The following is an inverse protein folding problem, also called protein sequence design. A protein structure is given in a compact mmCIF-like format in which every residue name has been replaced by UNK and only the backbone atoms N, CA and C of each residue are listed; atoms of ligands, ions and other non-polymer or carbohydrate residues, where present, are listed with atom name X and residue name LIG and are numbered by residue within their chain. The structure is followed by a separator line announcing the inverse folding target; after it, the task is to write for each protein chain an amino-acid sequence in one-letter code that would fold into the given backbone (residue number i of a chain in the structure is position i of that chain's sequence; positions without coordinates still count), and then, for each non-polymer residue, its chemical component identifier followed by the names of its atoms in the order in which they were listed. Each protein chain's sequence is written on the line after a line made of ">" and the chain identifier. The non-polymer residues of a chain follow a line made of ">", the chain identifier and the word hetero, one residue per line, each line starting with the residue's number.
data_IF_064879461492
#
_entry.id   IF_064879461492
#
_cell.length_a   1.000
_cell.length_b   1.000
_cell.length_c   1.000
_cell.angle_alpha   90.00
_cell.angle_beta   90.00
_cell.angle_gamma   90.00
#
_symmetry.space_group_name_H-M   'P 1'
#
loop_
_entity.id
_entity.type
_entity.pdbx_description
1 polymer ?
#
# COMPACT_ATOMS: atom_id res chain seq x y z
N UNK A 1 -21.93 -7.37 -48.81
CA UNK A 1 -20.64 -6.84 -48.35
C UNK A 1 -20.58 -7.12 -47.16
N UNK A 2 -19.58 -8.38 -46.63
CA UNK A 2 -18.81 -8.20 -45.29
C UNK A 2 -18.73 -7.21 -44.64
N UNK A 3 -19.12 -6.08 -43.55
CA UNK A 3 -18.13 -5.25 -42.59
C UNK A 3 -17.36 -6.14 -41.82
N UNK A 4 -15.75 -6.31 -42.21
CA UNK A 4 -14.84 -7.28 -41.44
C UNK A 4 -15.09 -5.83 -40.14
N UNK A 5 -15.36 -6.13 -38.97
CA UNK A 5 -15.38 -5.42 -37.65
C UNK A 5 -13.40 -6.14 -37.52
N UNK A 6 -12.47 -5.34 -37.72
CA UNK A 6 -11.09 -5.45 -37.21
C UNK A 6 -11.61 -5.35 -35.65
N UNK A 7 -11.01 -6.92 -35.56
CA UNK A 7 -11.10 -7.16 -33.62
C UNK A 7 -10.09 -6.40 -33.55
N UNK A 8 -10.17 -5.52 -32.58
CA UNK A 8 -9.53 -4.68 -32.00
C UNK A 8 -8.46 -5.50 -31.34
N UNK A 9 -7.28 -5.47 -31.62
CA UNK A 9 -5.78 -6.33 -31.74
C UNK A 9 -5.36 -5.96 -29.81
N UNK A 10 -6.48 -6.74 -29.36
CA UNK A 10 -6.03 -6.79 -27.51
C UNK A 10 -4.34 -7.07 -27.10
N UNK A 11 -4.21 -8.06 -27.92
CA UNK A 11 -2.81 -8.22 -27.72
C UNK A 11 -1.38 -7.57 -28.20
N UNK A 12 -1.76 -6.77 -28.71
CA UNK A 12 -0.69 -6.31 -29.28
C UNK A 12 -0.31 -5.53 -27.44
N UNK A 13 -0.62 -4.45 -27.08
CA UNK A 13 -0.69 -3.90 -25.70
C UNK A 13 -0.40 -4.91 -24.62
N UNK A 14 -0.47 -6.19 -24.72
CA UNK A 14 0.00 -6.80 -23.62
C UNK A 14 1.77 -6.63 -23.16
N UNK A 15 2.31 -6.52 -21.95
CA UNK A 15 3.96 -6.66 -22.00
C UNK A 15 3.81 -7.25 -20.82
N UNK A 16 4.87 -7.76 -20.20
CA UNK A 16 5.24 -8.69 -19.82
C UNK A 16 5.65 -8.16 -18.06
N UNK A 17 5.54 -8.30 -17.24
CA UNK A 17 5.98 -7.67 -15.75
C UNK A 17 6.30 -8.80 -15.05
N UNK A 18 7.89 -8.64 -14.91
CA UNK A 18 8.61 -9.61 -13.61
C UNK A 18 9.08 -8.39 -12.38
N UNK A 19 8.36 -9.23 -11.11
CA UNK A 19 8.83 -8.98 -9.89
C UNK A 19 9.29 -9.66 -8.86
N UNK A 20 9.76 -9.27 -8.16
CA UNK A 20 10.68 -10.06 -7.33
C UNK A 20 9.77 -11.10 -6.78
N UNK A 21 10.26 -12.71 -5.91
CA UNK A 21 10.03 -13.46 -5.07
C UNK A 21 9.22 -14.35 -5.60
N UNK A 22 9.08 -14.43 -7.49
CA UNK A 22 8.20 -15.31 -8.66
C UNK A 22 9.16 -15.23 -9.60
N UNK A 23 9.04 -16.68 -10.60
CA UNK A 23 9.80 -16.48 -11.68
C UNK A 23 9.06 -16.77 -12.65
N UNK A 24 7.27 -16.33 -12.11
CA UNK A 24 6.38 -15.96 -12.79
C UNK A 24 6.38 -14.66 -13.53
N UNK A 25 5.95 -14.42 -15.34
CA UNK A 25 5.80 -13.14 -15.48
C UNK A 25 4.31 -12.83 -15.37
N UNK A 26 3.97 -12.07 -15.31
CA UNK A 26 2.46 -11.15 -14.98
C UNK A 26 2.32 -10.31 -16.67
N UNK A 27 1.27 -10.66 -17.34
CA UNK A 27 0.66 -10.12 -18.20
C UNK A 27 -0.47 -9.24 -17.95
N UNK A 28 0.29 -7.86 -18.32
CA UNK A 28 -0.20 -6.56 -18.22
C UNK A 28 -0.82 -6.17 -19.19
N UNK A 29 -1.59 -5.38 -19.71
CA UNK A 29 -1.98 -3.92 -20.66
C UNK A 29 -1.15 -3.15 -20.58
N UNK A 30 0.04 -2.61 -21.28
CA UNK A 30 0.53 -1.96 -21.82
C UNK A 30 0.20 -0.14 -20.94
N UNK A 31 -1.24 -0.23 -21.43
CA UNK A 31 -2.38 1.17 -21.38
C UNK A 31 -2.71 1.41 -20.10
N UNK A 32 -2.46 0.28 -19.12
CA UNK A 32 -2.75 0.53 -17.69
C UNK A 32 -1.50 0.74 -16.70
N UNK A 33 -0.73 0.04 -17.19
CA UNK A 33 0.69 0.90 -16.72
C UNK A 33 1.31 1.94 -16.45
N UNK A 34 0.66 2.49 -17.85
CA UNK A 34 0.85 4.09 -18.04
C UNK A 34 -0.02 4.99 -17.65
N UNK A 35 -0.94 4.34 -16.83
CA UNK A 35 -1.70 5.32 -15.45
C UNK A 35 -0.93 5.24 -14.80
N UNK A 36 -0.23 4.84 -14.32
CA UNK A 36 0.96 4.96 -13.25
C UNK A 36 1.74 5.86 -13.12
N UNK A 37 2.26 6.44 -14.49
CA UNK A 37 3.27 7.43 -15.00
C UNK A 37 3.14 8.67 -15.37
N UNK A 38 1.19 8.51 -15.64
CA UNK A 38 0.90 9.58 -16.39
C UNK A 38 0.86 9.63 -17.99
N UNK A 39 0.31 10.54 -18.29
CA UNK A 39 -0.04 10.60 -19.60
C UNK A 39 0.87 10.63 -20.73
N UNK A 40 1.95 11.50 -20.07
CA UNK A 40 3.08 11.84 -21.20
C UNK A 40 4.16 11.12 -20.94
N UNK A 41 4.42 10.40 -19.96
CA UNK A 41 5.73 9.24 -19.62
C UNK A 41 5.45 8.18 -20.52
N UNK A 42 6.35 7.83 -21.24
CA UNK A 42 6.77 6.14 -21.67
C UNK A 42 7.29 5.42 -20.44
N UNK A 43 6.92 3.75 -20.75
CA UNK A 43 7.05 3.44 -19.73
C UNK A 43 8.61 3.31 -19.58
N UNK A 44 9.14 3.23 -20.71
CA UNK A 44 11.14 3.67 -20.55
C UNK A 44 11.26 4.60 -19.43
N UNK A 45 9.88 5.63 -18.79
CA UNK A 45 10.82 6.08 -17.89
C UNK A 45 10.10 6.31 -16.48
N UNK A 46 9.48 5.13 -16.22
CA UNK A 46 9.31 4.18 -15.14
C UNK A 46 10.57 3.99 -14.25
N UNK A 47 10.63 3.77 -13.07
CA UNK A 47 11.65 3.29 -12.00
C UNK A 47 11.66 1.77 -12.40
N UNK A 48 11.19 1.31 -13.40
CA UNK A 48 11.66 -0.01 -13.86
C UNK A 48 12.96 -0.58 -14.76
N UNK A 49 13.33 -1.57 -15.24
CA UNK A 49 13.75 -1.84 -16.24
C UNK A 49 13.24 -2.53 -17.57
N UNK A 50 12.44 -1.52 -18.57
CA UNK A 50 12.23 -2.12 -19.59
C UNK A 50 13.25 -2.50 -20.90
N UNK A 51 12.64 -3.61 -21.48
CA UNK A 51 12.86 -4.59 -22.22
C UNK A 51 11.98 -4.63 -23.62
N UNK A 52 12.23 -3.36 -24.53
CA UNK A 52 11.70 -4.03 -25.92
C UNK A 52 11.60 -4.72 -26.79
N UNK A 53 12.36 -5.87 -26.79
CA UNK A 53 12.81 -6.79 -27.35
C UNK A 53 11.57 -7.75 -27.06
N UNK A 54 11.69 -8.28 -25.68
CA UNK A 54 10.80 -9.11 -24.56
C UNK A 54 9.94 -8.54 -24.88
N UNK A 55 9.09 -7.49 -24.64
CA UNK A 55 8.27 -6.57 -23.83
C UNK A 55 8.29 -6.89 -22.30
N UNK A 56 9.25 -6.56 -21.85
CA UNK A 56 9.51 -6.89 -20.40
C UNK A 56 9.62 -5.69 -19.55
N UNK A 57 9.30 -5.65 -18.61
CA UNK A 57 9.28 -5.04 -17.93
C UNK A 57 9.60 -5.44 -16.38
N UNK A 58 10.59 -5.22 -16.23
CA UNK A 58 11.46 -5.80 -14.65
C UNK A 58 11.49 -5.01 -13.59
N UNK A 59 10.51 -4.97 -12.42
CA UNK A 59 9.84 -4.60 -11.03
C UNK A 59 10.21 -4.55 -10.19
N UNK A 60 11.83 -6.21 -10.27
CA UNK A 60 12.14 -7.12 -9.39
C UNK A 60 12.96 -5.82 -8.16
N UNK A 61 13.18 -5.02 -8.67
CA UNK A 61 14.24 -3.49 -7.56
C UNK A 61 12.87 -3.00 -6.71
N UNK A 62 11.73 -2.98 -7.05
CA UNK A 62 10.90 -2.12 -6.47
C UNK A 62 9.07 -2.92 -6.24
N UNK A 63 9.08 -4.22 -6.36
CA UNK A 63 7.69 -5.33 -6.30
C UNK A 63 7.85 -6.21 -5.94
N UNK A 64 7.24 -6.79 -5.22
CA UNK A 64 7.16 -8.39 -4.86
C UNK A 64 6.13 -8.38 -6.00
N UNK A 65 6.08 -9.60 -6.44
CA UNK A 65 5.18 -10.50 -7.10
C UNK A 65 3.27 -10.59 -6.44
N UNK A 66 2.98 -11.28 -5.63
CA UNK A 66 2.12 -11.04 -4.77
C UNK A 66 1.11 -9.52 -4.35
N UNK A 67 2.15 -8.82 -3.71
CA UNK A 67 1.78 -7.53 -3.88
C UNK A 67 1.50 -6.76 -5.22
N UNK A 68 2.19 -6.83 -6.01
CA UNK A 68 2.00 -6.43 -7.22
C UNK A 68 0.89 -6.86 -8.27
N UNK A 69 0.67 -7.83 -7.52
CA UNK A 69 -0.66 -8.53 -8.50
C UNK A 69 -2.45 -8.00 -8.10
N UNK A 70 -2.12 -7.23 -6.81
CA UNK A 70 -2.78 -6.63 -6.17
C UNK A 70 -3.06 -5.04 -6.94
N UNK A 71 -1.98 -4.63 -7.49
CA UNK A 71 -2.15 -3.19 -7.74
C UNK A 71 -2.72 -3.88 -9.30
N UNK A 72 -2.00 -4.39 -9.96
CA UNK A 72 -2.41 -4.74 -11.17
C UNK A 72 -4.59 -5.28 -10.94
N UNK A 73 -4.68 -5.99 -9.95
CA UNK A 73 -6.25 -5.81 -10.16
C UNK A 73 -6.68 -4.53 -9.37
N UNK A 74 -6.66 -3.91 -8.85
CA UNK A 74 -6.70 -2.61 -8.97
C UNK A 74 -6.90 -1.81 -9.74
N UNK A 75 -6.11 -1.90 -10.68
CA UNK A 75 -6.07 -1.26 -12.07
C UNK A 75 -6.82 -1.73 -12.89
N UNK A 76 -6.97 -3.04 -12.65
CA UNK A 76 -8.28 -3.22 -13.96
C UNK A 76 -9.44 -3.65 -13.96
N UNK A 77 -9.97 -3.48 -12.38
CA UNK A 77 -11.51 -3.68 -11.48
C UNK A 77 -11.72 -2.41 -10.80
N UNK A 78 -11.00 -1.51 -10.26
CA UNK A 78 -11.19 -0.41 -9.65
C UNK A 78 -10.86 -1.33 -7.98
N UNK A 79 -10.90 -2.51 -7.66
CA UNK A 79 -11.12 -3.52 -6.13
C UNK A 79 -9.64 -4.07 -6.30
N UNK A 80 -9.22 -3.70 -4.90
CA UNK A 80 -8.85 -4.92 -4.39
C UNK A 80 -9.77 -6.08 -3.85
N UNK A 81 -9.17 -7.88 -4.18
CA UNK A 81 -9.73 -8.74 -3.06
C UNK A 81 -8.47 -9.67 -2.46
N UNK A 82 -8.20 -9.25 -1.44
CA UNK A 82 -7.44 -9.62 -0.85
C UNK A 82 -8.07 -11.01 -0.27
N UNK A 83 -7.70 -12.12 -0.23
CA UNK A 83 -7.89 -13.21 0.61
C UNK A 83 -7.21 -12.83 2.30
N UNK A 84 -8.20 -12.60 3.29
CA UNK A 84 -7.92 -12.60 4.89
C UNK A 84 -7.67 -13.98 5.34
N UNK A 85 -6.51 -14.48 5.91
CA UNK A 85 -5.98 -15.76 6.32
C UNK A 85 -7.07 -15.38 7.47
N UNK A 86 -7.95 -16.09 8.37
CA UNK A 86 -8.11 -15.64 9.78
C UNK A 86 -6.80 -15.50 10.78
N UNK A 87 -6.21 -16.38 10.89
CA UNK A 87 -4.84 -16.89 11.52
C UNK A 87 -3.56 -16.17 10.47
N UNK A 88 -3.17 -15.91 9.87
CA UNK A 88 -2.36 -14.84 9.25
C UNK A 88 -2.13 -13.15 8.88
N UNK A 89 -3.05 -12.38 9.79
CA UNK A 89 -3.35 -11.02 9.73
C UNK A 89 -1.76 -10.41 9.70
N UNK A 90 -0.22 -10.96 9.83
CA UNK A 90 0.22 -10.14 9.26
C UNK A 90 0.58 -9.93 7.79
N UNK A 91 0.16 -11.38 6.89
CA UNK A 91 0.39 -11.35 5.80
C UNK A 91 -0.51 -10.15 4.84
N UNK A 92 -1.31 -10.28 5.15
CA UNK A 92 -2.47 -9.22 4.61
C UNK A 92 -1.71 -7.55 4.88
N UNK A 93 -1.59 -7.69 5.84
CA UNK A 93 -0.76 -6.05 6.35
C UNK A 93 0.44 -5.48 5.33
N UNK A 94 1.32 -7.10 5.14
CA UNK A 94 2.93 -6.28 5.07
C UNK A 94 3.32 -6.68 3.52
N UNK A 95 1.44 -7.50 2.65
CA UNK A 95 1.17 -7.37 0.79
C UNK A 95 0.07 -5.99 0.82
N UNK A 96 -0.30 -5.72 1.46
CA UNK A 96 -0.59 -4.11 1.16
C UNK A 96 0.17 -3.03 1.57
N UNK A 97 0.81 -2.88 2.30
CA UNK A 97 2.38 -2.48 2.62
C UNK A 97 3.16 -2.18 1.33
N UNK A 98 3.29 -2.68 1.20
CA UNK A 98 3.87 -3.60 -0.42
C UNK A 98 3.31 -2.84 -1.46
N UNK A 99 2.18 -3.32 -1.69
CA UNK A 99 1.82 -3.08 -3.19
C UNK A 99 1.80 -1.11 -2.87
N UNK A 100 1.55 -0.51 -1.74
CA UNK A 100 1.30 0.83 -1.70
C UNK A 100 2.77 1.16 -2.09
N UNK A 101 4.02 0.73 -1.81
CA UNK A 101 4.93 0.97 -1.84
C UNK A 101 5.67 0.43 -3.73
N UNK A 102 4.85 -0.19 -4.31
CA UNK A 102 5.25 -0.43 -5.20
C UNK A 102 4.38 0.40 -6.28
N UNK A 103 3.19 1.01 -6.15
CA UNK A 103 2.77 1.99 -6.96
C UNK A 103 3.56 3.19 -6.05
N UNK A 104 3.87 3.71 -4.69
CA UNK A 104 4.78 4.80 -4.40
C UNK A 104 5.75 5.11 -5.05
N UNK A 105 6.50 3.81 -5.60
CA UNK A 105 7.87 4.05 -6.16
C UNK A 105 7.75 3.82 -7.82
N UNK A 106 6.50 3.73 -8.72
CA UNK A 106 6.18 3.78 -9.65
C UNK A 106 5.22 5.49 -10.36
N UNK A 107 4.80 5.63 -9.62
CA UNK A 107 4.41 7.04 -9.53
C UNK A 107 5.31 8.20 -9.94
N UNK A 108 5.43 8.69 -11.18
CA UNK A 108 6.27 10.04 -11.63
C UNK A 108 5.05 11.03 -11.81
N UNK A 109 3.98 11.01 -12.10
CA UNK A 109 3.21 12.27 -11.76
C UNK A 109 2.47 12.45 -10.52
N UNK A 110 3.19 12.87 -8.91
CA UNK A 110 2.25 13.39 -8.09
C UNK A 110 1.25 14.10 -7.72
N UNK A 111 1.13 14.82 -8.63
CA UNK A 111 -0.18 15.74 -8.91
C UNK A 111 -1.20 15.39 -9.64
N UNK A 112 -1.35 13.98 -10.13
CA UNK A 112 -2.50 13.23 -10.63
C UNK A 112 -3.39 12.55 -9.82
N UNK A 113 -4.43 12.88 -9.35
CA UNK A 113 -5.57 12.29 -8.71
C UNK A 113 -5.93 11.07 -8.60
N UNK A 114 -5.52 10.42 -10.08
CA UNK A 114 -6.09 9.38 -10.24
C UNK A 114 -4.86 8.22 -9.58
N UNK A 115 -3.82 8.68 -9.53
CA UNK A 115 -2.51 7.66 -8.93
C UNK A 115 -2.37 8.20 -7.37
N UNK A 116 -3.12 9.30 -6.53
CA UNK A 116 -3.25 9.48 -5.00
C UNK A 116 -4.62 8.40 -4.89
N UNK A 117 -5.08 8.22 -5.96
CA UNK A 117 -6.59 7.89 -5.20
C UNK A 117 -6.07 6.10 -5.55
N UNK A 118 -5.20 5.31 -5.42
CA UNK A 118 -4.96 4.26 -5.80
C UNK A 118 -4.24 4.27 -4.65
N UNK A 119 -3.25 5.01 -4.00
CA UNK A 119 -2.82 4.75 -2.89
C UNK A 119 -3.44 4.92 -1.73
N UNK A 120 -4.15 5.77 -1.57
CA UNK A 120 -5.52 5.87 -0.90
C UNK A 120 -6.41 4.39 -0.39
N UNK A 121 -6.35 4.14 -1.63
CA UNK A 121 -6.96 2.53 -1.38
C UNK A 121 -6.38 1.33 -0.97
N UNK A 122 -5.33 1.18 -0.76
CA UNK A 122 -3.93 0.67 -0.19
C UNK A 122 -4.39 0.89 1.21
N UNK A 123 -3.98 2.36 1.58
CA UNK A 123 -4.44 2.98 2.92
C UNK A 123 -5.85 2.67 3.63
N UNK A 124 -6.98 2.99 2.98
CA UNK A 124 -8.33 2.67 3.22
C UNK A 124 -7.97 0.75 3.91
N UNK A 125 -8.00 0.25 2.89
CA UNK A 125 -7.71 -1.19 3.53
C UNK A 125 -6.87 -1.85 4.59
N UNK A 126 -5.64 -0.77 4.32
CA UNK A 126 -4.61 -0.79 6.03
C UNK A 126 -5.11 -0.47 7.08
N UNK A 127 -5.45 0.58 7.06
CA UNK A 127 -6.65 1.38 8.21
C UNK A 127 -7.34 0.19 8.83
N UNK A 128 -8.76 -0.02 7.84
CA UNK A 128 -9.65 -1.01 8.53
C UNK A 128 -9.11 -2.37 9.34
N UNK A 129 -8.42 -2.86 8.38
CA UNK A 129 -7.54 -3.93 8.91
C UNK A 129 -7.12 -3.82 10.32
N UNK A 130 -6.36 -2.31 10.77
CA UNK A 130 -5.71 -2.46 11.69
C UNK A 130 -6.42 -1.79 13.17
N UNK A 131 -7.30 -1.03 12.49
CA UNK A 131 -8.53 -0.54 13.62
C UNK A 131 -9.26 -1.72 13.61
N UNK A 132 -10.17 -2.19 12.47
CA UNK A 132 -11.17 -3.35 12.92
C UNK A 132 -10.34 -4.65 12.48
N UNK A 133 -9.82 -5.23 13.37
CA UNK A 133 -9.01 -6.69 13.05
C UNK A 133 -10.90 -7.78 13.05
N UNK A 134 -11.45 -7.92 13.54
CA UNK A 134 -12.24 -8.50 14.29
C UNK A 134 -13.40 -8.47 12.55
N UNK A 135 -13.03 -7.89 11.59
CA UNK A 135 -13.78 -8.09 10.63
C UNK A 135 -12.97 -8.87 9.20
N UNK A 136 -11.78 -9.13 10.24
CA UNK A 136 -10.47 -9.84 9.19
C UNK A 136 -10.26 -11.44 9.81
N UNK A 137 -10.35 -11.29 10.98
CA UNK A 137 -9.89 -12.60 11.94
C UNK A 137 -8.98 -12.00 12.97
N UNK A 138 -7.46 -12.77 13.35
CA UNK A 138 -7.08 -12.30 14.75
C UNK A 138 -6.19 -10.71 14.20
N UNK A 139 -6.67 -10.11 16.03
CA UNK A 139 -5.63 -8.92 15.32
C UNK A 139 -4.12 -9.36 15.65
N UNK A 140 -3.48 -8.12 14.79
CA UNK A 140 -2.27 -7.86 14.96
C UNK A 140 -1.80 -7.78 16.43
N UNK A 141 -0.55 -8.23 16.50
CA UNK A 141 0.13 -7.77 17.76
C UNK A 141 1.14 -6.76 17.35
N UNK A 142 1.67 -6.30 18.52
CA UNK A 142 2.42 -4.84 18.25
C UNK A 142 3.65 -5.39 17.46
N UNK A 143 4.37 -6.69 17.64
CA UNK A 143 5.42 -7.21 17.37
C UNK A 143 5.06 -7.71 16.16
N UNK A 144 4.38 -8.10 15.62
CA UNK A 144 4.17 -8.43 13.75
C UNK A 144 3.46 -7.13 13.36
N UNK A 145 3.04 -5.99 14.07
CA UNK A 145 2.66 -4.78 12.99
C UNK A 145 4.14 -3.97 12.96
N UNK A 146 4.95 -3.82 14.27
CA UNK A 146 6.21 -3.32 13.66
C UNK A 146 7.16 -4.59 13.02
N UNK A 147 7.14 -5.47 12.76
CA UNK A 147 7.78 -6.32 11.81
C UNK A 147 7.33 -6.14 10.32
N UNK A 148 5.82 -6.08 10.23
CA UNK A 148 5.45 -6.08 8.70
C UNK A 148 5.72 -4.28 7.93
N UNK A 149 5.96 -3.43 9.01
CA UNK A 149 6.24 -1.72 8.55
C UNK A 149 7.77 -1.41 8.74
N UNK A 150 8.94 -2.29 8.63
CA UNK A 150 10.17 -1.98 8.29
C UNK A 150 10.02 -1.38 6.98
N UNK A 151 10.55 -0.83 6.77
CA UNK A 151 11.12 0.14 6.14
C UNK A 151 10.10 1.28 5.33
N UNK A 152 8.91 1.17 5.82
CA UNK A 152 7.94 1.79 5.16
C UNK A 152 8.21 3.58 6.04
N UNK A 153 7.92 4.46 5.06
CA UNK A 153 7.68 6.02 5.07
C UNK A 153 6.33 6.89 4.76
N UNK A 154 6.48 7.72 5.01
CA UNK A 154 5.09 8.67 4.76
C UNK A 154 3.86 8.19 5.06
N UNK A 155 2.59 8.35 4.93
CA UNK A 155 1.66 8.07 5.56
C UNK A 155 1.23 6.99 6.31
N UNK A 156 1.91 5.86 5.86
CA UNK A 156 1.54 4.41 6.54
C UNK A 156 2.61 4.25 7.74
N UNK A 157 3.92 4.88 8.17
CA UNK A 157 4.29 4.96 9.12
C UNK A 157 3.75 5.81 9.87
N UNK A 158 3.45 7.31 10.05
CA UNK A 158 2.42 8.20 10.34
C UNK A 158 1.33 7.59 11.15
N UNK A 159 0.32 6.78 10.41
CA UNK A 159 -0.85 6.08 11.02
C UNK A 159 -0.49 4.88 11.77
N UNK A 160 0.91 4.03 11.81
CA UNK A 160 1.07 3.02 12.35
C UNK A 160 1.78 3.44 14.07
N UNK A 161 2.47 4.88 13.67
CA UNK A 161 3.02 6.21 14.65
C UNK A 161 1.88 6.52 15.85
N UNK A 162 1.03 6.66 14.93
CA UNK A 162 -0.30 6.72 15.95
C UNK A 162 -0.97 5.54 16.14
N UNK A 163 -1.23 4.70 15.45
CA UNK A 163 -2.14 3.49 16.28
C UNK A 163 -0.89 2.74 17.30
N UNK A 164 0.66 2.97 16.78
CA UNK A 164 0.98 1.95 18.32
C UNK A 164 0.99 3.31 19.86
N UNK A 165 0.19 4.80 19.61
CA UNK A 165 0.34 5.21 20.72
C UNK A 165 -1.23 5.02 21.22
N UNK A 166 -2.36 4.98 20.53
CA UNK A 166 -3.89 5.28 20.70
C UNK A 166 -4.12 3.70 20.46
N UNK A 167 -4.07 3.00 19.86
CA UNK A 167 -4.63 1.67 19.42
C UNK A 167 -5.00 0.89 20.73
N UNK A 168 -5.98 -0.11 20.54
CA UNK A 168 -6.34 -0.76 21.65
C UNK A 168 -4.96 -2.04 21.80
N UNK A 169 -3.98 -2.16 22.04
CA UNK A 169 -2.82 -2.71 22.30
C UNK A 169 -3.17 -3.64 22.92
N UNK A 170 -3.91 -5.11 22.68
CA UNK A 170 -4.18 -6.33 23.28
C UNK A 170 -2.86 -7.19 24.06
N UNK A 171 -1.71 -6.85 24.01
CA UNK A 171 -0.51 -7.21 24.65
C UNK A 171 0.18 -6.54 26.03
N UNK A 172 0.71 -7.40 26.74
CA UNK A 172 1.23 -7.16 27.65
C UNK A 172 2.67 -7.24 27.64
N UNK A 173 2.91 -5.92 26.43
CA UNK A 173 4.16 -5.66 25.70
C UNK A 173 4.93 -5.01 26.85
N UNK A 174 6.44 -5.67 27.20
CA UNK A 174 7.15 -5.26 28.07
C UNK A 174 8.20 -4.20 27.47
N UNK A 175 8.15 -3.22 27.76
CA UNK A 175 8.88 -1.91 27.06
C UNK A 175 10.27 -2.13 26.29
N UNK A 176 10.77 -2.79 26.96
CA UNK A 176 12.66 -3.57 26.57
C UNK A 176 12.21 -3.61 25.14
N UNK A 177 10.91 -5.00 25.03
CA UNK A 177 11.19 -5.63 23.49
C UNK A 177 10.57 -4.21 22.62
N UNK A 178 9.95 -2.90 22.53
CA UNK A 178 9.18 -2.59 21.86
C UNK A 178 10.36 -1.44 21.83
N UNK A 179 11.40 -1.08 22.36
CA UNK A 179 12.91 -0.75 21.91
C UNK A 179 14.08 -1.44 21.09
N UNK A 180 13.66 -2.99 20.85
CA UNK A 180 15.25 -3.52 19.96
C UNK A 180 14.31 -3.85 18.87
N UNK A 181 12.61 -3.22 18.29
CA UNK A 181 12.08 -3.59 17.20
C UNK A 181 11.78 -2.01 16.46
N UNK A 182 11.85 -1.18 17.04
CA UNK A 182 12.03 0.61 16.40
C UNK A 182 13.42 0.85 15.98
N UNK A 183 13.43 0.43 14.66
CA UNK A 183 14.94 0.77 14.51
C UNK A 183 14.98 2.95 14.43
N UNK A 184 16.96 2.54 14.29
CA UNK A 184 17.61 4.04 14.65
C UNK A 184 16.57 5.54 14.49
N UNK A 185 15.94 5.19 13.72
CA UNK A 185 15.52 7.07 13.02
C UNK A 185 14.51 7.63 13.77
N UNK A 186 13.39 6.87 14.33
CA UNK A 186 12.46 7.35 15.07
C UNK A 186 12.07 6.63 16.82
N UNK A 187 13.22 5.58 16.80
CA UNK A 187 13.06 4.32 17.94
C UNK A 187 12.81 5.64 19.12
N UNK A 188 13.49 6.57 19.46
CA UNK A 188 13.12 7.40 20.97
C UNK A 188 12.01 8.49 21.35
N UNK A 189 11.80 8.80 19.72
CA UNK A 189 10.50 9.87 20.01
C UNK A 189 9.14 8.80 19.77
N UNK A 190 8.97 7.45 18.87
CA UNK A 190 7.92 6.49 18.81
C UNK A 190 8.22 6.40 20.62
N UNK A 191 8.57 5.81 21.13
CA UNK A 191 9.40 5.02 21.94
C UNK A 191 8.40 5.65 23.18
N UNK A 192 8.95 7.09 23.33
CA UNK A 192 8.61 8.04 23.96
C UNK A 192 7.18 8.30 24.12
N UNK A 193 6.55 8.54 22.92
CA UNK A 193 5.26 8.90 22.62
C UNK A 193 4.57 7.70 23.53
N UNK A 194 4.74 6.63 23.05
CA UNK A 194 4.15 5.29 23.75
C UNK A 194 3.98 5.69 25.04
N UNK A 195 5.02 5.84 25.65
CA UNK A 195 4.99 5.27 27.05
C UNK A 195 4.37 7.05 27.95
N UNK A 196 4.56 8.19 27.06
CA UNK A 196 3.75 9.08 28.10
C UNK A 196 2.54 8.82 27.65
N UNK A 197 1.97 8.27 26.61
CA UNK A 197 0.91 8.29 26.09
C UNK A 197 -0.06 6.78 27.48
N UNK A 198 1.04 5.52 27.66
CA UNK A 198 0.25 4.78 28.34
C UNK A 198 0.13 5.03 29.77
N UNK A 199 1.05 6.93 30.36
CA UNK A 199 1.32 7.00 31.37
C UNK A 199 -0.54 8.03 31.90
N UNK A 200 -0.61 8.47 30.12
CA UNK A 200 -1.70 10.05 30.44
C UNK A 200 -2.93 9.58 30.35
N UNK A 201 -3.46 8.10 29.94
CA UNK A 201 -4.84 7.45 29.73
C UNK A 201 -5.23 7.95 28.26
N UNK A 202 -6.09 6.97 27.42
CA UNK A 202 -6.41 6.83 26.87
C UNK A 202 -7.66 8.01 26.14
N UNK A 203 -6.84 9.19 24.97
CA UNK A 203 -7.19 10.38 24.64
C UNK A 203 -7.46 9.73 23.02
N UNK A 204 -8.81 10.52 22.54
CA UNK A 204 -9.53 9.84 21.58
C UNK A 204 -8.15 9.68 20.04
N UNK A 205 -8.16 8.71 19.64
CA UNK A 205 -7.18 8.49 18.31
C UNK A 205 -7.64 9.56 17.41
N UNK A 206 -6.28 9.70 16.98
CA UNK A 206 -6.54 11.10 15.32
C UNK A 206 -6.98 10.52 14.37
N UNK A 207 -7.13 9.08 13.96
CA UNK A 207 -8.38 8.41 12.56
C UNK A 207 -9.78 9.00 13.07
N UNK A 208 -10.20 8.86 14.39
CA UNK A 208 -11.54 9.04 14.65
C UNK A 208 -12.04 10.50 14.09
N UNK A 209 -10.69 11.97 14.53
CA UNK A 209 -11.31 13.13 14.59
C UNK A 209 -10.94 13.17 13.08
N UNK A 210 -10.05 12.63 12.38
CA UNK A 210 -9.66 13.21 10.90
C UNK A 210 -9.10 11.73 9.82
N UNK A 211 -9.86 11.16 10.07
CA UNK A 211 -9.90 9.50 8.84
C UNK A 211 -8.20 10.22 7.74
N UNK A 212 -8.59 11.27 7.21
CA UNK A 212 -8.43 11.78 5.89
C UNK A 212 -6.51 12.04 6.39
N UNK A 213 -6.12 12.32 7.59
CA UNK A 213 -4.61 12.71 8.22
C UNK A 213 -3.91 11.51 7.35
N UNK A 214 -4.06 10.29 6.91
CA UNK A 214 -3.29 9.35 6.93
C UNK A 214 -3.51 8.68 4.74
N UNK A 215 -4.04 9.94 4.10
CA UNK A 215 -4.08 9.77 2.62
C UNK A 215 -3.50 10.94 1.99
N UNK A 216 -3.17 10.89 1.16
CA UNK A 216 -2.84 11.83 0.16
C UNK A 216 -3.53 12.76 -0.51
N UNK A 217 -3.55 13.92 -0.46
CA UNK A 217 -4.30 15.10 -1.38
C UNK A 217 -3.50 15.58 -2.03
N UNK A 218 -4.46 16.12 -3.08
CA UNK A 218 -4.10 17.17 -3.81
C UNK A 218 -5.74 17.93 -5.02
N UNK A 219 -6.22 18.72 -3.89
CA UNK A 219 -6.97 19.52 -3.89
C UNK A 219 -8.12 19.35 -3.25
N UNK A 220 -9.36 20.16 -3.56
CA UNK A 220 -10.75 19.65 -2.97
C UNK A 220 -11.19 18.08 -3.10
N UNK A 221 -10.45 17.41 -2.38
CA UNK A 221 -11.11 15.79 -2.49
C UNK A 221 -11.91 15.41 -1.44
N UNK A 222 -13.41 16.03 -2.41
CA UNK A 222 -14.80 16.02 -1.40
C UNK A 222 -14.89 14.50 -0.91
N UNK A 223 -14.29 13.29 -1.65
CA UNK A 223 -14.34 12.09 -1.44
C UNK A 223 -13.74 11.88 0.28
N UNK A 224 -12.79 12.49 0.47
CA UNK A 224 -12.39 12.78 2.38
C UNK A 224 -13.19 13.36 3.16
N UNK A 225 -13.88 14.30 2.38
CA UNK A 225 -14.51 14.86 3.30
C UNK A 225 -16.12 14.53 3.72
N UNK A 226 -16.58 13.44 2.64
CA UNK A 226 -17.80 12.89 2.85
C UNK A 226 -17.48 11.85 4.12
N UNK A 227 -16.07 11.41 4.60
CA UNK A 227 -15.86 10.33 5.69
C UNK A 227 -15.91 11.02 6.88
N UNK A 228 -16.11 12.53 7.42
CA UNK A 228 -15.85 13.25 8.47
C UNK A 228 -17.65 13.64 8.99
#
# INVERSE_FOLDING_TARGET
>A
MQRKRHKIDVTEDIIHVKCRGSTKLMHVHQSLLKRLVGPFEKLEVTNGEFDPITKTLDLSKLAQHDSFELVVQLLYTGETELVDEPNEPLFAVTMLGTAYYAVFHLMTDWDDQYLTGLLNKFMDHLLDRIINPENYGSALTVEMLLEATKGFCGPPIRFISDWLVHGHLTSKMRPARLVQLVGNRFKDRVLQLFLEQRLAGYDVPPWEKDPCAYHLHFGESKRCQARA
#
